data_IF_906824322189
#
_entry.id   IF_906824322189
#
_cell.length_a   1.000
_cell.length_b   1.000
_cell.length_c   1.000
_cell.angle_alpha   90.00
_cell.angle_beta   90.00
_cell.angle_gamma   90.00
#
_symmetry.space_group_name_H-M   'P 1'
#
loop_
_entity.id
_entity.type
_entity.pdbx_description
1 polymer ?
#
# COMPACT_ATOMS: atom_id res chain seq x y z
N UNK A 1 -9.20 -3.45 -2.31
CA UNK A 1 -8.51 -2.24 -1.27
C UNK A 1 -8.59 -1.64 -2.17
N UNK A 2 -8.53 -0.25 -1.55
CA UNK A 2 -8.53 1.10 -2.45
C UNK A 2 -7.52 1.49 -1.47
N UNK A 3 -7.07 3.17 -2.02
CA UNK A 3 -6.28 4.57 -1.61
C UNK A 3 -7.01 4.90 -0.28
N UNK A 4 -8.38 5.16 -0.97
CA UNK A 4 -9.62 5.39 0.22
C UNK A 4 -9.80 4.14 1.39
N UNK A 5 -9.52 3.13 1.54
CA UNK A 5 -9.48 2.37 2.43
C UNK A 5 -8.13 2.74 3.27
N UNK A 6 -6.93 2.84 2.49
CA UNK A 6 -5.72 2.85 3.26
C UNK A 6 -5.69 4.37 3.86
N UNK A 7 -6.31 5.63 3.35
CA UNK A 7 -6.29 6.63 4.13
C UNK A 7 -7.39 6.43 5.29
N UNK A 8 -8.55 5.64 5.19
CA UNK A 8 -9.22 5.68 6.88
C UNK A 8 -8.45 4.72 7.55
N UNK A 9 -7.77 3.82 7.01
CA UNK A 9 -6.80 3.27 8.47
C UNK A 9 -6.00 3.97 8.81
N UNK A 10 -5.41 4.85 8.15
CA UNK A 10 -4.06 5.85 8.62
C UNK A 10 -4.89 6.61 9.54
N UNK A 11 -6.22 7.31 9.57
CA UNK A 11 -6.90 8.12 10.29
C UNK A 11 -7.16 7.59 11.87
N UNK A 12 -6.97 6.49 11.87
CA UNK A 12 -8.03 5.51 12.72
C UNK A 12 -6.47 4.71 13.76
N UNK A 13 -5.56 4.25 12.52
CA UNK A 13 -4.53 3.77 13.43
C UNK A 13 -3.17 4.43 13.21
N UNK A 14 -2.36 4.68 15.23
CA UNK A 14 -1.32 5.68 15.25
C UNK A 14 0.43 5.14 14.61
N UNK A 15 0.19 3.46 14.81
CA UNK A 15 1.09 2.63 14.71
C UNK A 15 1.32 2.63 13.49
N UNK A 16 2.24 1.33 13.08
CA UNK A 16 2.82 0.90 11.98
C UNK A 16 1.51 0.63 10.94
N UNK A 17 1.92 0.95 9.74
CA UNK A 17 0.70 0.43 8.66
C UNK A 17 1.92 -0.27 7.57
N UNK A 18 1.50 -1.38 7.06
CA UNK A 18 2.08 -2.25 6.12
C UNK A 18 0.81 -2.21 4.80
N UNK A 19 1.71 -1.84 3.62
CA UNK A 19 1.07 -1.72 2.50
C UNK A 19 1.38 -2.72 1.81
N UNK A 20 0.85 -3.96 1.15
CA UNK A 20 1.19 -5.09 0.34
C UNK A 20 -0.06 -5.54 -0.61
N UNK A 21 1.08 -5.15 -1.53
CA UNK A 21 0.18 -5.82 -3.23
C UNK A 21 1.65 -5.62 -4.40
N UNK A 22 0.53 -5.53 -5.42
CA UNK A 22 1.15 -5.21 -6.93
C UNK A 22 1.08 -3.82 -7.13
N UNK A 23 2.35 -3.19 -6.98
CA UNK A 23 2.43 -2.25 -6.74
C UNK A 23 3.60 -1.75 -7.81
N UNK A 24 3.17 -0.52 -8.45
CA UNK A 24 4.20 -0.39 -9.76
C UNK A 24 5.52 0.95 -8.65
N UNK A 25 6.19 1.74 -8.69
CA UNK A 25 6.96 2.72 -8.10
C UNK A 25 6.05 4.07 -8.07
N UNK A 26 5.03 4.39 -8.84
CA UNK A 26 4.26 5.31 -8.34
C UNK A 26 3.15 5.31 -7.34
N UNK A 27 2.81 3.93 -7.13
CA UNK A 27 1.78 3.67 -6.30
C UNK A 27 2.92 3.63 -4.69
N UNK A 28 4.23 3.17 -5.09
CA UNK A 28 5.00 2.57 -3.81
C UNK A 28 5.26 3.89 -2.92
N UNK A 29 5.32 4.94 -4.33
CA UNK A 29 6.06 6.57 -3.39
C UNK A 29 4.46 7.11 -2.78
N UNK A 30 3.19 6.86 -3.72
CA UNK A 30 1.59 7.48 -2.95
C UNK A 30 1.55 6.36 -1.48
N UNK A 31 1.86 5.21 -1.73
CA UNK A 31 1.31 4.55 0.01
C UNK A 31 2.05 4.91 1.38
N UNK A 32 3.50 5.61 0.70
CA UNK A 32 4.36 6.30 1.40
C UNK A 32 3.94 7.59 1.79
N UNK A 33 3.37 8.27 0.60
CA UNK A 33 3.36 9.30 0.83
C UNK A 33 1.45 10.03 2.15
N UNK A 34 0.71 8.35 1.68
CA UNK A 34 -0.42 8.41 2.46
C UNK A 34 -0.26 7.82 4.16
N UNK A 35 1.25 7.87 3.77
CA UNK A 35 1.37 7.28 5.89
C UNK A 35 1.82 6.11 6.01
N UNK A 36 1.41 5.07 4.97
CA UNK A 36 2.78 3.93 5.17
C UNK A 36 4.16 3.88 5.40
N UNK A 37 4.22 2.70 6.63
CA UNK A 37 5.72 2.63 7.14
C UNK A 37 6.24 1.77 6.92
N UNK A 38 5.84 0.93 5.55
CA UNK A 38 6.54 -0.12 5.16
C UNK A 38 5.67 -0.51 3.72
N UNK A 39 6.07 -0.77 3.03
CA UNK A 39 5.61 -1.23 1.43
C UNK A 39 6.22 -2.67 1.13
N UNK A 40 5.05 -4.24 1.42
CA UNK A 40 5.68 -4.89 0.52
C UNK A 40 5.38 -5.03 -0.71
N UNK A 41 6.07 -5.57 -1.78
CA UNK A 41 5.66 -4.85 -3.27
C UNK A 41 5.59 -6.41 -3.84
N UNK A 42 4.52 -6.84 -4.31
CA UNK A 42 4.69 -8.51 -5.02
C UNK A 42 4.71 -8.29 -6.27
N UNK A 43 5.78 -8.58 -6.64
CA UNK A 43 6.25 -8.81 -8.37
C UNK A 43 5.79 -9.88 -9.02
N UNK A 44 5.02 -10.47 -9.86
CA UNK A 44 4.53 -11.31 -10.76
C UNK A 44 5.29 -11.68 -12.09
N UNK A 45 6.45 -11.28 -12.05
CA UNK A 45 7.44 -11.30 -13.31
C UNK A 45 7.08 -10.65 -14.75
N UNK A 46 7.09 -9.47 -14.10
CA UNK A 46 6.65 -9.20 -15.74
C UNK A 46 5.53 -7.37 -15.33
N UNK A 47 4.63 -7.13 -16.38
CA UNK A 47 4.17 -6.55 -16.43
C UNK A 47 3.29 -5.68 -15.67
N UNK A 48 3.19 -4.74 -15.11
CA UNK A 48 2.06 -4.62 -13.88
C UNK A 48 1.61 -3.28 -14.87
N UNK A 49 0.27 -3.67 -15.58
CA UNK A 49 -0.73 -2.17 -16.04
C UNK A 49 -1.54 -1.64 -15.18
N UNK A 50 -1.66 -2.63 -13.64
CA UNK A 50 -2.95 -1.98 -12.88
C UNK A 50 -1.85 -2.15 -11.66
N UNK A 51 -2.06 -1.42 -10.45
CA UNK A 51 -1.71 -1.69 -9.48
C UNK A 51 -2.87 -2.16 -8.43
N UNK A 52 -2.50 -2.91 -7.33
CA UNK A 52 -3.58 -3.38 -6.63
C UNK A 52 -2.49 -3.50 -5.50
N UNK A 53 -3.53 -3.05 -3.81
CA UNK A 53 -3.37 -3.67 -2.64
C UNK A 53 -4.19 -4.80 -2.37
N UNK A 54 -3.50 -5.81 -1.71
CA UNK A 54 -3.52 -7.17 -1.41
C UNK A 54 -4.18 -6.46 0.25
N UNK A 55 -3.51 -6.23 0.97
CA UNK A 55 -3.75 -5.82 1.80
C UNK A 55 -2.90 -4.61 3.09
N UNK A 56 -4.07 -4.32 3.94
CA UNK A 56 -3.00 -3.17 4.58
C UNK A 56 -3.03 -4.07 6.79
N UNK A 57 -1.67 -3.89 6.78
CA UNK A 57 -1.64 -4.61 8.04
C UNK A 57 -1.28 -3.23 9.25
N UNK A 58 -2.04 -3.54 10.18
CA UNK A 58 -1.90 -2.27 10.93
C UNK A 58 -1.35 -2.60 12.25
N UNK A 59 -0.04 -2.65 12.68
CA UNK A 59 0.94 -3.35 13.62
C UNK A 59 0.75 -2.85 14.97
#
# INVERSE_FOLDING_TARGET
MNWEHLKQIRDLWDGNLIVKGILNTDDAVKAQSMGADAIIISNHGGRQLDSAISSIKAL
#
